data_IF_864264177952
#
_entry.id   IF_864264177952
#
_cell.length_a   1.000
_cell.length_b   1.000
_cell.length_c   1.000
_cell.angle_alpha   90.00
_cell.angle_beta   90.00
_cell.angle_gamma   90.00
#
_symmetry.space_group_name_H-M   'P 1'
#
loop_
_entity.id
_entity.type
_entity.pdbx_description
1 polymer ?
#
# COMPACT_ATOMS: atom_id res chain seq x y z
N UNK A 1 19.20 -11.80 10.90
CA UNK A 1 18.98 -12.15 8.95
C UNK A 1 18.13 -11.21 8.39
N UNK A 2 19.78 -11.13 7.30
CA UNK A 2 18.99 -9.89 6.21
C UNK A 2 17.40 -9.96 5.61
N UNK A 3 16.94 -8.66 5.29
CA UNK A 3 15.91 -8.40 4.99
C UNK A 3 15.96 -9.38 3.36
N UNK A 4 14.88 -9.88 2.79
CA UNK A 4 15.51 -10.54 1.52
C UNK A 4 14.61 -9.17 0.38
N UNK A 5 15.40 -9.22 -0.78
CA UNK A 5 15.70 -8.65 -1.98
C UNK A 5 13.93 -8.10 -2.64
N UNK A 6 14.03 -9.72 -3.02
CA UNK A 6 12.75 -9.58 -3.53
C UNK A 6 11.34 -9.24 -2.48
N UNK A 7 11.61 -9.11 -1.51
CA UNK A 7 10.19 -8.77 -0.03
C UNK A 7 10.33 -6.98 -0.19
N UNK A 8 11.64 -6.50 -0.53
CA UNK A 8 11.76 -4.82 -0.77
C UNK A 8 11.49 -4.75 -1.61
N UNK A 9 11.09 -5.28 -2.54
CA UNK A 9 11.12 -4.73 -4.04
C UNK A 9 9.38 -5.00 -4.50
N UNK A 10 9.02 -5.46 -3.71
CA UNK A 10 7.47 -5.87 -3.56
C UNK A 10 6.97 -4.77 -2.43
N UNK A 11 7.25 -4.53 -1.43
CA UNK A 11 6.86 -3.38 -0.62
C UNK A 11 6.99 -1.68 -1.01
N UNK A 12 8.41 -1.70 -1.74
CA UNK A 12 8.39 -0.67 -2.31
C UNK A 12 7.63 0.29 -3.85
N UNK A 13 7.63 -1.38 -4.27
CA UNK A 13 6.50 -1.16 -6.18
C UNK A 13 5.04 -1.41 -5.01
N UNK A 14 4.54 -1.90 -4.30
CA UNK A 14 2.80 -1.78 -3.59
C UNK A 14 2.77 0.00 -3.38
N UNK A 15 3.94 0.42 -2.74
CA UNK A 15 3.29 1.84 -1.90
C UNK A 15 3.70 2.94 -3.10
N UNK A 16 4.57 2.77 -4.29
CA UNK A 16 4.65 3.55 -5.23
C UNK A 16 3.50 3.71 -6.12
N UNK A 17 2.86 2.37 -6.66
CA UNK A 17 1.50 2.21 -7.19
C UNK A 17 0.64 3.14 -6.48
N UNK A 18 0.63 3.21 -5.42
CA UNK A 18 -0.82 3.40 -4.81
C UNK A 18 -0.40 4.98 -4.72
N UNK A 19 0.82 5.34 -3.72
CA UNK A 19 1.03 7.17 -3.82
C UNK A 19 1.68 7.75 -4.35
N UNK A 20 2.09 6.99 -5.56
CA UNK A 20 3.13 7.75 -6.22
C UNK A 20 4.50 8.46 -5.93
N UNK A 21 5.03 7.75 -4.49
CA UNK A 21 6.15 8.06 -4.16
C UNK A 21 6.92 7.88 -4.86
N UNK A 22 8.34 8.68 -4.89
CA UNK A 22 9.82 8.58 -5.34
C UNK A 22 10.23 6.89 -4.55
N UNK A 23 10.70 6.34 -5.79
CA UNK A 23 11.70 5.35 -5.78
C UNK A 23 12.84 5.61 -4.32
N UNK A 24 13.52 6.71 -4.06
CA UNK A 24 14.31 7.40 -3.26
C UNK A 24 13.94 7.31 -1.55
N UNK A 25 12.47 8.09 -1.81
CA UNK A 25 11.90 8.07 -0.29
C UNK A 25 11.43 6.97 -0.04
N UNK A 26 10.71 6.08 -0.29
CA UNK A 26 10.42 4.80 -0.13
C UNK A 26 12.14 3.89 0.23
N UNK A 27 13.41 3.89 -0.64
CA UNK A 27 14.44 3.46 0.50
C UNK A 27 15.05 4.03 0.98
N UNK A 28 14.67 5.29 1.32
CA UNK A 28 14.91 6.13 2.53
C UNK A 28 14.41 5.45 4.29
N UNK A 29 12.87 4.61 3.75
CA UNK A 29 12.38 4.11 5.01
C UNK A 29 12.70 2.76 5.69
N UNK A 30 12.80 2.87 6.76
CA UNK A 30 12.81 1.29 7.47
C UNK A 30 11.90 0.57 6.73
N UNK A 31 12.00 -0.83 6.97
CA UNK A 31 10.54 -2.01 6.92
C UNK A 31 9.92 -1.90 7.36
N UNK A 32 9.60 -1.45 9.06
CA UNK A 32 8.59 -1.45 9.47
C UNK A 32 7.64 0.09 8.80
N UNK A 33 8.32 1.31 8.79
CA UNK A 33 7.43 2.00 8.47
C UNK A 33 6.96 1.48 6.91
N UNK A 34 7.59 0.76 5.86
CA UNK A 34 6.74 0.56 4.73
C UNK A 34 5.70 -0.30 5.19
N UNK A 35 5.77 -1.20 5.73
CA UNK A 35 4.53 -1.91 5.82
C UNK A 35 3.77 -1.30 6.80
N UNK A 36 3.66 -0.35 7.50
CA UNK A 36 2.37 0.46 8.18
C UNK A 36 2.00 1.24 6.98
N UNK A 37 2.93 1.74 6.23
CA UNK A 37 1.76 2.70 4.62
C UNK A 37 1.18 1.25 3.89
N UNK A 38 1.71 0.37 4.12
CA UNK A 38 1.17 -1.07 3.08
C UNK A 38 -0.18 -0.76 3.93
N UNK A 39 -0.48 -1.46 5.33
CA UNK A 39 -1.82 -1.49 6.03
C UNK A 39 -2.82 -0.13 5.28
N UNK A 40 -2.23 1.00 5.57
CA UNK A 40 -3.30 1.96 5.61
C UNK A 40 -3.46 1.89 4.31
N UNK A 41 -3.22 1.47 3.26
CA UNK A 41 -3.30 1.39 1.82
C UNK A 41 -4.66 0.25 1.80
N UNK A 42 -4.12 -0.74 2.81
CA UNK A 42 -5.33 -1.66 2.67
C UNK A 42 -6.73 -1.39 2.94
N UNK A 43 -6.24 -0.39 4.61
CA UNK A 43 -7.32 -0.07 5.51
C UNK A 43 -8.06 0.65 4.30
N UNK A 44 -7.62 1.83 3.56
CA UNK A 44 -8.11 3.05 2.97
C UNK A 44 -9.29 1.69 1.11
N UNK A 45 -8.65 0.71 0.88
CA UNK A 45 -8.80 0.22 -0.51
C UNK A 45 -10.42 -0.52 0.59
N UNK A 46 -10.39 -1.54 1.71
CA UNK A 46 -11.45 -1.81 2.26
C UNK A 46 -12.48 -0.85 2.24
N UNK A 47 -12.31 0.24 2.93
CA UNK A 47 -13.28 0.86 3.28
C UNK A 47 -13.65 1.83 1.85
N UNK A 48 -13.28 1.73 0.91
CA UNK A 48 -13.85 2.00 -0.50
C UNK A 48 -14.65 1.24 -1.30
N UNK A 49 -13.73 0.02 -1.40
CA UNK A 49 -14.39 -1.20 -1.65
C UNK A 49 -15.96 -1.43 -0.80
N UNK A 50 -16.20 -1.39 0.53
CA UNK A 50 -17.36 -1.45 1.56
C UNK A 50 -18.43 -0.60 0.98
N UNK A 51 -18.24 0.55 0.26
CA UNK A 51 -18.95 2.27 0.72
C UNK A 51 -19.28 2.02 -1.22
N UNK A 52 -18.36 1.38 -1.89
CA UNK A 52 -19.35 0.81 -3.22
C UNK A 52 -20.17 -0.39 -3.42
N UNK A 53 -19.84 -0.91 -2.31
CA UNK A 53 -21.11 -2.35 -2.80
C UNK A 53 -22.39 -1.46 -1.79
N UNK A 54 -22.22 -0.56 -0.63
CA UNK A 54 -23.55 0.02 -0.36
C UNK A 54 -24.48 0.75 -1.56
N UNK A 55 -23.98 0.81 -2.70
CA UNK A 55 -25.11 1.68 -3.08
C UNK A 55 -26.16 0.86 -3.99
N UNK A 56 -27.17 0.68 -3.76
CA UNK A 56 -28.43 -0.15 -4.26
C UNK A 56 -28.21 0.76 -5.14
N UNK A 57 -28.60 -0.12 -6.63
CA UNK A 57 -29.02 -0.09 -8.25
C UNK A 57 -30.23 1.02 -8.19
N UNK A 58 -30.47 1.42 -7.84
CA UNK A 58 -32.09 2.27 -7.99
C UNK A 58 -32.38 2.69 -9.53
N UNK A 59 -32.14 2.21 -10.47
CA UNK A 59 -33.19 1.91 -11.67
C UNK A 59 -33.07 1.39 -13.00
#
# INVERSE_FOLDING_TARGET
MGYPSAELFEEVAYVAYHFHWPYTDLMNLDHLERRRWIEEIVKINERLNSAEESTPEYL
#
